data_IF_062533819221
#
_entry.id   IF_062533819221
#
_cell.length_a   1.000
_cell.length_b   1.000
_cell.length_c   1.000
_cell.angle_alpha   90.00
_cell.angle_beta   90.00
_cell.angle_gamma   90.00
#
_symmetry.space_group_name_H-M   'P 1'
#
loop_
_entity.id
_entity.type
_entity.pdbx_description
1 polymer ?
#
# COMPACT_ATOMS: atom_id res chain seq x y z
N UNK A 1 7.90 30.03 -33.02
CA UNK A 1 7.07 28.79 -32.77
C UNK A 1 6.94 27.48 -33.34
N UNK A 2 7.74 27.05 -32.73
CA UNK A 2 7.37 25.11 -33.04
C UNK A 2 8.15 24.40 -31.42
N UNK A 3 8.81 25.18 -30.18
CA UNK A 3 9.29 24.37 -29.46
C UNK A 3 8.34 23.90 -28.12
N UNK A 4 7.13 23.78 -28.79
CA UNK A 4 6.37 23.31 -27.51
C UNK A 4 5.19 21.85 -27.88
N UNK A 5 5.85 20.99 -29.20
CA UNK A 5 5.01 20.33 -29.15
C UNK A 5 5.94 18.70 -29.71
N UNK A 6 6.76 18.53 -27.81
CA UNK A 6 7.65 17.09 -28.47
C UNK A 6 7.65 16.74 -27.00
N UNK A 7 6.81 16.79 -26.28
CA UNK A 7 6.67 16.28 -24.50
C UNK A 7 5.43 15.44 -24.75
N UNK A 8 4.57 14.87 -25.13
CA UNK A 8 3.55 14.17 -25.92
C UNK A 8 4.21 13.39 -27.33
N UNK A 9 3.68 11.73 -27.07
CA UNK A 9 4.69 11.07 -27.40
C UNK A 9 6.29 10.54 -27.13
N UNK A 10 6.20 10.08 -26.01
CA UNK A 10 7.11 8.98 -25.85
C UNK A 10 6.47 7.84 -24.60
N UNK A 11 5.35 7.22 -25.06
CA UNK A 11 4.64 6.05 -24.69
C UNK A 11 4.38 5.61 -26.23
N UNK A 12 4.80 4.51 -25.74
CA UNK A 12 5.32 3.68 -27.25
C UNK A 12 6.62 3.51 -27.45
N UNK A 13 7.55 2.20 -27.19
CA UNK A 13 8.18 1.70 -28.06
C UNK A 13 8.82 1.03 -27.18
N UNK A 14 8.98 -0.04 -26.71
CA UNK A 14 9.79 -0.94 -26.01
C UNK A 14 9.18 -2.22 -24.97
N UNK A 15 8.58 -3.14 -26.23
CA UNK A 15 9.16 -3.91 -26.30
C UNK A 15 8.92 -5.33 -25.21
N UNK A 16 7.92 -5.79 -26.02
CA UNK A 16 7.81 -7.38 -25.32
C UNK A 16 9.27 -8.75 -25.72
N UNK A 17 9.80 -8.70 -24.76
CA UNK A 17 10.94 -9.31 -24.75
C UNK A 17 10.45 -10.44 -23.26
N UNK A 18 10.22 -11.90 -24.35
CA UNK A 18 10.18 -12.99 -23.86
C UNK A 18 11.07 -13.44 -22.46
N UNK A 19 10.29 -14.07 -21.61
CA UNK A 19 11.05 -14.37 -20.49
C UNK A 19 12.26 -15.31 -21.07
N UNK A 20 13.56 -14.63 -20.06
CA UNK A 20 14.70 -14.93 -20.38
C UNK A 20 14.70 -15.50 -18.88
N UNK A 21 15.11 -16.94 -18.74
CA UNK A 21 14.83 -17.80 -16.97
C UNK A 21 16.35 -17.21 -16.94
N UNK A 22 16.51 -16.11 -15.98
CA UNK A 22 17.97 -15.67 -15.06
C UNK A 22 17.74 -16.62 -14.43
N UNK A 23 18.41 -17.71 -13.77
CA UNK A 23 18.41 -18.16 -12.35
C UNK A 23 18.90 -16.99 -11.77
N UNK A 24 18.32 -15.79 -11.07
CA UNK A 24 18.17 -15.54 -10.01
C UNK A 24 18.62 -16.21 -8.65
N UNK A 25 19.98 -16.08 -8.35
CA UNK A 25 21.04 -16.13 -7.32
C UNK A 25 20.27 -15.79 -6.62
N UNK A 26 19.32 -16.59 -6.14
CA UNK A 26 18.64 -15.61 -4.81
C UNK A 26 19.26 -15.87 -3.76
N UNK A 27 20.25 -15.04 -2.62
CA UNK A 27 20.65 -15.46 -1.42
C UNK A 27 19.83 -16.68 -1.01
N UNK A 28 20.69 -17.56 -0.47
CA UNK A 28 19.70 -18.60 0.08
C UNK A 28 19.28 -17.97 1.24
N UNK A 29 17.94 -18.29 1.48
CA UNK A 29 16.87 -17.64 2.34
C UNK A 29 17.30 -18.35 3.60
N UNK A 30 17.42 -17.66 4.56
CA UNK A 30 18.02 -18.09 5.47
C UNK A 30 16.71 -19.23 6.29
N UNK A 31 17.19 -20.91 6.56
CA UNK A 31 16.61 -21.90 6.89
C UNK A 31 15.16 -21.48 7.88
N UNK A 32 14.28 -22.03 7.12
CA UNK A 32 12.79 -21.77 7.99
C UNK A 32 12.63 -20.86 9.07
N UNK A 33 12.52 -20.10 9.50
CA UNK A 33 12.20 -19.67 10.69
C UNK A 33 10.92 -19.80 10.90
N UNK A 34 10.24 -20.87 11.61
CA UNK A 34 8.58 -21.33 11.85
C UNK A 34 8.02 -19.98 11.69
N UNK A 35 6.90 -20.10 11.15
CA UNK A 35 6.00 -18.65 10.73
C UNK A 35 5.90 -17.92 12.10
N UNK A 36 5.96 -18.74 13.22
CA UNK A 36 5.19 -18.15 13.99
C UNK A 36 7.09 -16.83 14.77
N UNK A 37 7.56 -17.58 14.73
CA UNK A 37 9.13 -17.17 15.02
C UNK A 37 9.46 -15.98 14.72
N UNK A 38 8.70 -15.48 12.84
CA UNK A 38 8.76 -14.40 12.25
C UNK A 38 8.23 -13.22 12.56
N UNK A 39 6.52 -13.91 12.74
CA UNK A 39 5.51 -13.19 13.37
C UNK A 39 5.98 -12.42 14.79
N UNK A 40 6.28 -13.33 15.64
CA UNK A 40 7.04 -12.77 17.05
C UNK A 40 8.29 -11.81 17.17
N UNK A 41 8.77 -12.11 16.59
CA UNK A 41 10.35 -11.11 15.50
C UNK A 41 9.52 -9.39 15.49
N UNK A 42 8.41 -9.58 14.56
CA UNK A 42 7.91 -8.37 14.15
C UNK A 42 7.07 -7.40 15.16
N UNK A 43 6.27 -8.78 16.28
CA UNK A 43 5.53 -7.84 17.50
C UNK A 43 6.32 -6.82 18.69
N UNK A 44 7.22 -8.15 18.39
CA UNK A 44 8.48 -7.44 19.55
C UNK A 44 9.22 -5.87 19.34
N UNK A 45 9.47 -5.97 17.26
CA UNK A 45 9.66 -4.44 16.89
C UNK A 45 8.79 -3.42 16.91
N UNK A 46 7.00 -3.69 16.68
CA UNK A 46 6.43 -2.76 16.57
C UNK A 46 6.13 -2.32 18.27
N UNK A 47 6.00 -3.40 19.18
CA UNK A 47 6.07 -3.01 20.63
C UNK A 47 6.94 -2.50 20.96
N UNK A 48 7.78 -2.45 20.95
CA UNK A 48 8.94 -1.85 21.44
C UNK A 48 9.59 -0.31 21.15
N UNK A 49 8.80 -0.22 19.48
CA UNK A 49 8.53 0.82 19.20
C UNK A 49 10.25 1.51 18.58
N UNK A 50 10.99 0.64 18.15
CA UNK A 50 12.51 1.05 18.54
C UNK A 50 12.47 1.21 16.75
N UNK A 51 11.71 0.94 15.88
CA UNK A 51 11.45 1.31 13.97
C UNK A 51 10.66 2.22 14.11
N UNK A 52 10.21 2.98 14.82
CA UNK A 52 9.87 4.48 14.83
C UNK A 52 10.52 5.85 14.18
N UNK A 53 10.07 6.53 13.66
CA UNK A 53 10.50 7.52 13.15
C UNK A 53 11.16 8.48 13.99
N UNK A 54 12.07 9.22 14.39
CA UNK A 54 12.79 10.07 15.13
C UNK A 54 12.53 11.32 14.73
N UNK A 55 11.66 11.29 13.33
CA UNK A 55 11.21 12.96 13.31
C UNK A 55 9.78 13.05 13.79
N UNK A 56 9.50 14.03 14.32
CA UNK A 56 8.32 13.94 14.68
C UNK A 56 6.98 14.64 13.59
N UNK A 57 6.34 13.73 13.42
CA UNK A 57 5.38 14.13 11.96
C UNK A 57 4.21 14.61 12.33
N UNK A 58 3.94 16.27 12.36
CA UNK A 58 3.00 16.86 13.19
C UNK A 58 2.41 17.78 11.82
N UNK A 59 0.85 17.27 11.49
CA UNK A 59 -0.21 18.24 10.83
C UNK A 59 -0.01 19.93 11.47
N UNK A 60 -0.44 20.46 10.32
CA UNK A 60 -0.17 22.08 10.09
C UNK A 60 -1.79 22.17 10.90
N UNK A 61 -1.91 23.23 11.03
CA UNK A 61 -3.39 23.75 11.94
C UNK A 61 -4.60 23.34 10.68
N UNK A 62 -3.99 24.12 9.27
CA UNK A 62 -4.77 24.06 8.01
C UNK A 62 -5.28 22.27 7.80
N UNK A 63 -4.14 21.49 7.86
CA UNK A 63 -4.39 19.78 7.59
C UNK A 63 -5.21 19.55 8.66
N UNK A 64 -4.92 19.81 9.69
CA UNK A 64 -6.02 19.48 10.91
C UNK A 64 -7.38 20.42 10.37
N UNK A 65 -7.95 21.13 10.44
CA UNK A 65 -8.81 21.22 9.85
C UNK A 65 -9.77 20.43 8.62
N UNK A 66 -8.78 20.55 7.76
CA UNK A 66 -9.37 19.36 6.16
C UNK A 66 -9.62 17.92 6.74
N UNK A 67 -8.91 17.15 7.93
CA UNK A 67 -9.25 16.23 8.67
C UNK A 67 -10.20 16.10 8.75
N UNK A 68 -10.66 17.27 10.06
CA UNK A 68 -11.74 17.65 10.93
C UNK A 68 -13.13 17.40 9.62
N UNK A 69 -13.10 18.74 8.42
CA UNK A 69 -14.19 18.65 8.48
C UNK A 69 -14.01 17.13 7.45
N UNK A 70 -13.03 16.76 6.53
CA UNK A 70 -13.90 15.14 5.68
C UNK A 70 -14.24 14.19 6.81
N UNK A 71 -13.65 14.33 8.32
CA UNK A 71 -14.38 13.52 9.10
C UNK A 71 -15.64 13.71 9.08
N UNK A 72 -16.05 15.04 9.39
CA UNK A 72 -17.65 15.44 9.07
C UNK A 72 -18.74 15.23 7.78
N UNK A 73 -18.06 15.73 6.87
CA UNK A 73 -18.39 14.88 5.53
C UNK A 73 -18.63 13.24 5.61
N UNK A 74 -18.04 12.66 6.50
CA UNK A 74 -17.95 11.32 6.41
C UNK A 74 -19.56 10.48 6.65
N UNK A 75 -20.06 11.65 7.52
CA UNK A 75 -21.32 10.86 7.71
C UNK A 75 -22.19 11.37 7.09
N UNK A 76 -22.26 12.56 6.12
CA UNK A 76 -22.76 12.54 4.96
C UNK A 76 -23.46 11.43 3.92
N UNK A 77 -22.41 10.57 4.03
CA UNK A 77 -22.69 8.76 3.19
C UNK A 77 -23.23 7.87 3.77
N UNK A 78 -24.29 7.35 3.37
CA UNK A 78 -24.91 6.43 3.72
C UNK A 78 -24.13 5.27 3.34
N UNK A 79 -24.40 4.13 4.63
CA UNK A 79 -23.28 2.93 4.69
C UNK A 79 -23.92 2.09 2.82
N UNK A 80 -22.64 1.92 2.06
CA UNK A 80 -23.49 1.24 0.98
C UNK A 80 -24.06 -0.22 1.24
N UNK A 81 -24.87 -0.45 0.56
CA UNK A 81 -26.07 -1.82 0.56
C UNK A 81 -25.36 -3.40 0.89
N UNK A 82 -24.31 -2.95 -0.22
CA UNK A 82 -23.35 -4.42 -0.34
C UNK A 82 -22.52 -4.54 0.73
N UNK A 83 -22.49 -3.71 2.11
CA UNK A 83 -22.09 -3.38 3.21
C UNK A 83 -22.98 -4.46 4.11
N UNK A 84 -24.10 -4.15 3.84
CA UNK A 84 -25.23 -4.64 4.35
C UNK A 84 -25.69 -6.11 4.51
N UNK A 85 -24.98 -6.61 3.57
CA UNK A 85 -25.61 -7.70 2.96
C UNK A 85 -24.31 -9.11 3.69
N UNK A 86 -25.51 -9.75 4.65
CA UNK A 86 -25.19 -10.61 5.36
C UNK A 86 -24.48 -11.82 4.44
N UNK A 87 -23.32 -11.44 3.62
CA UNK A 87 -22.67 -12.42 2.95
C UNK A 87 -21.32 -12.43 3.64
N UNK A 88 -21.45 -13.35 4.39
CA UNK A 88 -20.22 -13.99 5.45
C UNK A 88 -18.89 -13.85 4.56
N UNK A 89 -18.07 -13.46 5.47
CA UNK A 89 -16.84 -13.09 5.24
C UNK A 89 -16.03 -14.16 4.30
N UNK A 90 -16.27 -14.14 3.21
CA UNK A 90 -15.06 -15.29 2.55
C UNK A 90 -16.55 -16.43 1.56
N UNK A 91 -17.46 -15.80 1.54
CA UNK A 91 -18.60 -16.52 0.14
C UNK A 91 -17.82 -15.97 -1.09
N UNK A 92 -17.24 -16.68 -1.42
CA UNK A 92 -16.61 -16.57 -3.37
C UNK A 92 -17.89 -17.52 -3.83
N UNK A 93 -18.64 -16.64 -4.69
CA UNK A 93 -19.68 -17.59 -5.76
C UNK A 93 -18.65 -18.37 -6.36
N UNK A 94 -18.55 -19.71 -6.16
CA UNK A 94 -18.29 -21.07 -7.16
C UNK A 94 -19.42 -21.00 -8.06
#
# INVERSE_FOLDING_TARGET
>A
MHERILFGVLLLLSGTAWAADTPVVRPAAPATAEPQTATRAWLAIQASGRAASPVRQSATAAERQRAYQRYLKSYEHEIPEYLLEDRGFGESKN
#
